data_IF_314192026802
#
_entry.id   IF_314192026802
#
_cell.length_a   1.000
_cell.length_b   1.000
_cell.length_c   1.000
_cell.angle_alpha   90.00
_cell.angle_beta   90.00
_cell.angle_gamma   90.00
#
_symmetry.space_group_name_H-M   'P 1'
#
loop_
_entity.id
_entity.type
_entity.pdbx_description
1 polymer ?
2 water ?
#
# COMPACT_ATOMS: atom_id res chain seq x y z
N UNK A 3 5.12 -21.68 -1.12
CA UNK A 3 3.89 -21.81 -1.94
C UNK A 3 3.96 -20.81 -3.10
N UNK A 4 4.59 -19.67 -2.81
CA UNK A 4 4.78 -18.57 -3.76
C UNK A 4 3.91 -18.64 -4.99
N UNK A 5 4.07 -19.68 -5.80
CA UNK A 5 3.28 -19.80 -7.01
C UNK A 5 1.82 -19.45 -6.84
N UNK A 6 1.09 -20.16 -6.00
CA UNK A 6 -0.31 -19.80 -5.82
C UNK A 6 -0.42 -18.40 -5.20
N UNK A 7 0.53 -18.06 -4.34
CA UNK A 7 0.54 -16.75 -3.73
C UNK A 7 0.49 -15.66 -4.79
N UNK A 8 1.55 -15.58 -5.61
CA UNK A 8 1.66 -14.57 -6.66
C UNK A 8 0.75 -14.83 -7.83
N UNK A 9 -0.43 -15.38 -7.57
CA UNK A 9 -1.37 -15.67 -8.64
C UNK A 9 -2.37 -14.52 -8.78
N UNK A 10 -2.07 -13.58 -9.67
CA UNK A 10 -2.97 -12.44 -9.86
C UNK A 10 -2.76 -11.69 -11.17
N UNK A 11 -3.52 -10.61 -11.35
CA UNK A 11 -3.44 -9.77 -12.53
C UNK A 11 -1.99 -9.35 -12.72
N UNK A 12 -1.74 -8.29 -13.47
CA UNK A 12 -0.35 -7.92 -13.62
C UNK A 12 0.04 -6.46 -13.53
N UNK A 13 -0.26 -5.71 -14.60
CA UNK A 13 0.09 -4.30 -14.67
C UNK A 13 1.61 -4.14 -14.81
N UNK A 14 2.40 -4.72 -13.89
CA UNK A 14 3.86 -4.66 -13.97
C UNK A 14 4.29 -4.79 -15.42
N UNK A 15 3.95 -5.91 -16.02
CA UNK A 15 4.25 -6.20 -17.43
C UNK A 15 5.72 -6.15 -17.82
N UNK A 16 6.56 -6.86 -17.06
CA UNK A 16 7.99 -6.87 -17.34
C UNK A 16 8.40 -7.48 -18.68
N UNK A 17 9.45 -6.91 -19.26
CA UNK A 17 10.02 -7.39 -20.50
C UNK A 17 11.30 -8.09 -20.06
N UNK A 18 11.60 -9.23 -20.65
CA UNK A 18 12.78 -10.00 -20.27
C UNK A 18 14.00 -9.17 -19.88
N UNK A 19 14.36 -8.19 -20.73
CA UNK A 19 15.50 -7.34 -20.46
C UNK A 19 15.46 -6.84 -19.02
N UNK A 20 14.35 -6.20 -18.66
CA UNK A 20 14.18 -5.66 -17.33
C UNK A 20 14.37 -6.76 -16.30
N UNK A 21 13.84 -7.95 -16.57
CA UNK A 21 13.96 -9.06 -15.63
C UNK A 21 15.41 -9.38 -15.32
N UNK A 22 16.26 -9.29 -16.35
CA UNK A 22 17.68 -9.56 -16.21
C UNK A 22 18.38 -8.47 -15.39
N UNK A 23 18.20 -7.23 -15.82
CA UNK A 23 18.80 -6.08 -15.16
C UNK A 23 18.59 -6.22 -13.65
N UNK A 24 17.33 -6.26 -13.25
CA UNK A 24 16.98 -6.40 -11.84
C UNK A 24 17.78 -7.55 -11.25
N UNK A 25 17.68 -8.71 -11.89
CA UNK A 25 18.40 -9.88 -11.42
C UNK A 25 19.84 -9.55 -11.12
N UNK A 26 20.47 -8.76 -12.00
CA UNK A 26 21.85 -8.39 -11.81
C UNK A 26 21.99 -7.52 -10.55
N UNK A 27 21.27 -6.40 -10.52
CA UNK A 27 21.32 -5.50 -9.39
C UNK A 27 21.12 -6.20 -8.04
N UNK A 28 20.01 -6.94 -7.91
CA UNK A 28 19.72 -7.64 -6.67
C UNK A 28 20.78 -8.65 -6.24
N UNK A 29 21.76 -8.93 -7.10
CA UNK A 29 22.81 -9.87 -6.73
C UNK A 29 24.17 -9.18 -6.69
N UNK A 30 24.28 -8.04 -7.38
CA UNK A 30 25.53 -7.27 -7.39
C UNK A 30 25.77 -6.87 -5.94
N UNK A 31 25.93 -7.85 -5.07
CA UNK A 31 26.13 -7.57 -3.66
C UNK A 31 24.82 -7.02 -3.12
N UNK A 32 24.50 -7.31 -1.85
CA UNK A 32 23.27 -6.77 -1.31
C UNK A 32 23.44 -5.78 -0.17
N UNK A 33 24.46 -5.90 0.68
CA UNK A 33 24.59 -4.89 1.71
C UNK A 33 25.62 -3.88 1.23
N UNK A 34 25.29 -3.07 0.22
CA UNK A 34 26.23 -2.05 -0.23
C UNK A 34 25.73 -0.75 0.37
N UNK A 35 25.78 0.34 -0.38
CA UNK A 35 25.30 1.62 0.12
C UNK A 35 24.38 2.15 -0.97
N UNK A 36 23.85 3.36 -0.79
CA UNK A 36 22.88 3.90 -1.77
C UNK A 36 23.17 3.66 -3.24
N UNK A 37 22.83 2.48 -3.76
CA UNK A 37 23.03 2.27 -5.19
C UNK A 37 22.35 3.53 -5.73
N UNK A 38 22.80 4.04 -6.86
CA UNK A 38 22.21 5.27 -7.39
C UNK A 38 20.69 5.26 -7.53
N UNK A 39 20.06 6.24 -6.89
CA UNK A 39 18.61 6.38 -6.90
C UNK A 39 17.94 6.35 -8.25
N UNK A 40 18.36 7.23 -9.15
CA UNK A 40 17.74 7.30 -10.47
C UNK A 40 17.64 5.97 -11.20
N UNK A 41 18.57 5.06 -10.96
CA UNK A 41 18.52 3.77 -11.63
C UNK A 41 17.40 2.92 -11.04
N UNK A 42 17.46 2.72 -9.73
CA UNK A 42 16.42 1.94 -9.09
C UNK A 42 15.10 2.60 -9.36
N UNK A 43 15.09 3.93 -9.38
CA UNK A 43 13.85 4.65 -9.66
C UNK A 43 13.38 4.38 -11.09
N UNK A 44 14.30 4.48 -12.05
CA UNK A 44 13.94 4.23 -13.43
C UNK A 44 13.61 2.75 -13.62
N UNK A 45 14.40 1.86 -13.03
CA UNK A 45 14.15 0.43 -13.13
C UNK A 45 12.73 0.17 -12.66
N UNK A 46 12.43 0.63 -11.44
CA UNK A 46 11.10 0.50 -10.85
C UNK A 46 10.10 1.00 -11.89
N UNK A 47 10.49 2.02 -12.65
CA UNK A 47 9.61 2.59 -13.65
C UNK A 47 9.42 1.72 -14.88
N UNK A 48 10.49 1.12 -15.37
CA UNK A 48 10.36 0.27 -16.55
C UNK A 48 9.68 -1.06 -16.27
N UNK A 49 9.59 -1.44 -14.99
CA UNK A 49 8.94 -2.68 -14.65
C UNK A 49 9.55 -3.55 -13.57
N UNK A 50 8.70 -4.07 -12.70
CA UNK A 50 9.13 -4.94 -11.61
C UNK A 50 8.48 -6.31 -11.80
N UNK A 51 9.29 -7.37 -11.93
CA UNK A 51 8.76 -8.72 -12.13
C UNK A 51 8.14 -9.26 -10.85
N UNK A 52 6.92 -9.78 -10.96
CA UNK A 52 6.22 -10.30 -9.79
C UNK A 52 7.02 -11.39 -9.05
N UNK A 53 7.80 -12.18 -9.79
CA UNK A 53 8.59 -13.24 -9.18
C UNK A 53 9.65 -12.70 -8.23
N UNK A 54 10.19 -11.52 -8.55
CA UNK A 54 11.24 -10.93 -7.72
C UNK A 54 10.74 -9.72 -6.92
N UNK A 55 9.54 -9.26 -7.26
CA UNK A 55 8.95 -8.12 -6.54
C UNK A 55 9.08 -8.27 -5.03
N UNK A 56 9.18 -9.51 -4.57
CA UNK A 56 9.29 -9.75 -3.16
C UNK A 56 10.61 -9.26 -2.62
N UNK A 57 11.68 -9.68 -3.29
CA UNK A 57 13.04 -9.31 -2.91
C UNK A 57 13.21 -7.81 -3.07
N UNK A 58 12.89 -7.32 -4.25
CA UNK A 58 12.99 -5.91 -4.56
C UNK A 58 12.51 -5.01 -3.42
N UNK A 59 11.27 -5.22 -2.99
CA UNK A 59 10.73 -4.40 -1.92
C UNK A 59 11.64 -4.39 -0.71
N UNK A 60 12.08 -5.57 -0.27
CA UNK A 60 12.95 -5.67 0.89
C UNK A 60 14.22 -4.91 0.60
N UNK A 61 14.75 -5.10 -0.61
CA UNK A 61 15.96 -4.41 -1.07
C UNK A 61 15.75 -2.91 -0.90
N UNK A 62 14.78 -2.37 -1.61
CA UNK A 62 14.45 -0.95 -1.52
C UNK A 62 14.48 -0.49 -0.07
N UNK A 63 13.80 -1.25 0.78
CA UNK A 63 13.75 -0.96 2.18
C UNK A 63 15.16 -0.77 2.72
N UNK A 64 16.01 -1.74 2.42
CA UNK A 64 17.40 -1.73 2.86
C UNK A 64 18.03 -0.38 2.53
N UNK A 65 18.01 -0.03 1.25
CA UNK A 65 18.54 1.25 0.80
C UNK A 65 17.97 2.33 1.69
N UNK A 66 16.68 2.60 1.56
CA UNK A 66 16.07 3.61 2.41
C UNK A 66 16.57 3.49 3.87
N UNK A 67 16.92 2.28 4.29
CA UNK A 67 17.38 2.10 5.66
C UNK A 67 18.77 2.66 5.95
N UNK A 68 19.59 2.79 4.90
CA UNK A 68 20.96 3.32 5.02
C UNK A 68 20.88 4.83 4.80
N UNK A 69 20.13 5.19 3.77
CA UNK A 69 19.92 6.59 3.40
C UNK A 69 19.04 7.32 4.39
N UNK A 70 18.83 6.76 5.59
CA UNK A 70 17.98 7.47 6.54
C UNK A 70 18.10 7.24 8.04
N UNK A 71 17.67 6.09 8.56
CA UNK A 71 17.75 5.80 10.00
C UNK A 71 16.71 6.46 10.91
N UNK A 72 16.12 5.68 11.81
CA UNK A 72 15.10 6.17 12.72
C UNK A 72 15.79 6.59 14.02
N UNK A 73 15.24 7.58 14.72
CA UNK A 73 15.75 8.14 15.99
C UNK A 73 15.64 7.37 17.31
N UNK A 74 15.84 6.06 17.28
CA UNK A 74 15.79 5.23 18.50
C UNK A 74 14.70 5.50 19.52
N UNK A 75 13.93 6.58 19.36
CA UNK A 75 12.86 6.89 20.28
C UNK A 75 11.57 6.39 19.67
N UNK A 76 11.39 6.69 18.40
CA UNK A 76 10.20 6.25 17.66
C UNK A 76 10.47 4.86 17.13
N UNK A 77 11.67 4.34 17.42
CA UNK A 77 12.04 2.99 17.00
C UNK A 77 11.05 2.03 17.67
N UNK A 78 10.75 0.88 17.00
CA UNK A 78 9.83 -0.10 17.56
C UNK A 78 10.49 -0.93 18.58
N UNK A 79 9.87 -1.10 19.77
CA UNK A 79 10.48 -1.89 20.83
C UNK A 79 11.25 -3.11 20.31
N UNK A 80 12.17 -3.62 21.12
CA UNK A 80 12.98 -4.77 20.72
C UNK A 80 12.40 -6.09 21.25
N UNK A 81 11.78 -6.84 20.34
CA UNK A 81 11.15 -8.12 20.66
C UNK A 81 11.13 -8.98 19.40
N UNK A 82 11.50 -10.25 19.53
CA UNK A 82 11.52 -11.16 18.39
C UNK A 82 10.11 -11.46 17.86
N UNK A 83 9.97 -11.58 16.55
CA UNK A 83 8.67 -11.89 15.98
C UNK A 83 8.16 -13.06 16.82
N UNK A 84 8.89 -14.19 16.74
CA UNK A 84 8.52 -15.38 17.48
C UNK A 84 8.08 -15.03 18.89
N UNK A 85 8.99 -14.53 19.71
CA UNK A 85 8.64 -14.19 21.08
C UNK A 85 7.53 -13.13 21.18
N UNK A 86 7.14 -12.56 20.05
CA UNK A 86 6.09 -11.54 20.05
C UNK A 86 4.75 -12.25 20.01
N UNK A 87 4.75 -13.44 19.43
CA UNK A 87 3.56 -14.26 19.28
C UNK A 87 3.24 -15.10 20.52
N UNK A 88 4.18 -15.14 21.45
CA UNK A 88 3.99 -15.92 22.67
C UNK A 88 3.06 -15.25 23.67
N UNK A 89 2.60 -14.04 23.37
CA UNK A 89 1.71 -13.33 24.28
C UNK A 89 0.30 -13.42 23.74
N UNK A 90 -0.68 -13.03 24.56
CA UNK A 90 -2.06 -13.05 24.10
C UNK A 90 -2.40 -11.66 23.59
N UNK A 91 -3.15 -11.61 22.49
CA UNK A 91 -3.52 -10.33 21.88
C UNK A 91 -4.93 -9.88 22.29
N UNK A 92 -5.07 -8.62 22.65
CA UNK A 92 -6.37 -8.12 23.07
C UNK A 92 -7.32 -8.06 21.87
N UNK A 93 -6.77 -7.88 20.69
CA UNK A 93 -7.59 -7.76 19.48
C UNK A 93 -7.95 -9.05 18.77
N UNK A 94 -8.06 -10.14 19.51
CA UNK A 94 -8.41 -11.44 18.83
C UNK A 94 -9.69 -11.19 18.10
N UNK A 95 -10.86 -11.42 18.70
CA UNK A 95 -12.12 -11.14 18.06
C UNK A 95 -11.92 -10.48 16.69
N UNK A 96 -11.85 -9.15 16.85
CA UNK A 96 -11.59 -8.18 15.78
C UNK A 96 -10.65 -8.67 14.69
N UNK A 97 -9.58 -9.36 15.04
CA UNK A 97 -8.62 -9.82 14.03
C UNK A 97 -9.21 -10.99 13.26
N UNK A 98 -9.67 -11.99 13.99
CA UNK A 98 -10.25 -13.20 13.40
C UNK A 98 -11.37 -12.87 12.43
N UNK A 99 -12.37 -12.18 12.97
CA UNK A 99 -13.54 -11.77 12.23
C UNK A 99 -13.21 -10.97 10.96
N UNK A 100 -11.94 -10.66 10.74
CA UNK A 100 -11.53 -9.91 9.56
C UNK A 100 -10.65 -10.75 8.62
N UNK A 101 -10.21 -11.91 9.11
CA UNK A 101 -9.37 -12.79 8.32
C UNK A 101 -10.05 -13.19 7.02
N UNK A 102 -11.33 -13.52 7.12
CA UNK A 102 -12.09 -13.92 5.96
C UNK A 102 -12.33 -12.81 4.96
N UNK A 103 -12.55 -11.60 5.46
CA UNK A 103 -12.82 -10.44 4.61
C UNK A 103 -11.64 -9.88 3.80
N UNK A 104 -10.41 -10.15 4.24
CA UNK A 104 -9.24 -9.64 3.52
C UNK A 104 -8.89 -10.52 2.34
N UNK A 105 -8.87 -9.95 1.14
CA UNK A 105 -8.54 -10.71 -0.07
C UNK A 105 -9.19 -12.09 -0.04
N UNK A 106 -10.52 -12.15 0.13
CA UNK A 106 -11.28 -13.40 0.20
C UNK A 106 -11.29 -14.27 -1.06
N UNK A 107 -11.36 -13.63 -2.22
CA UNK A 107 -11.39 -14.40 -3.45
C UNK A 107 -10.01 -14.87 -3.83
N UNK A 108 -9.00 -14.52 -3.05
CA UNK A 108 -7.66 -14.95 -3.39
C UNK A 108 -7.44 -16.36 -2.90
N UNK A 109 -6.91 -17.23 -3.76
CA UNK A 109 -6.64 -18.63 -3.39
C UNK A 109 -6.08 -18.73 -1.98
N UNK A 110 -4.84 -18.29 -1.84
CA UNK A 110 -4.16 -18.31 -0.56
C UNK A 110 -5.08 -18.03 0.63
N UNK A 111 -5.69 -16.85 0.63
CA UNK A 111 -6.58 -16.44 1.72
C UNK A 111 -8.02 -16.92 1.63
N UNK A 112 -8.31 -17.82 0.71
CA UNK A 112 -9.68 -18.30 0.55
C UNK A 112 -10.06 -19.31 1.63
N UNK A 113 -9.34 -20.42 1.68
CA UNK A 113 -9.60 -21.48 2.65
C UNK A 113 -9.94 -20.93 4.02
N UNK A 114 -11.00 -21.47 4.62
CA UNK A 114 -11.41 -21.06 5.96
C UNK A 114 -10.16 -21.30 6.78
N UNK A 115 -9.95 -20.49 7.82
CA UNK A 115 -8.80 -20.61 8.70
C UNK A 115 -7.66 -21.50 8.20
N UNK A 116 -7.27 -21.33 6.94
CA UNK A 116 -6.20 -22.13 6.38
C UNK A 116 -4.85 -21.51 6.63
N UNK A 117 -3.78 -22.07 6.02
CA UNK A 117 -2.41 -21.54 6.20
C UNK A 117 -2.35 -20.03 6.01
N UNK A 118 -2.90 -19.57 4.89
CA UNK A 118 -2.92 -18.15 4.60
C UNK A 118 -3.57 -17.39 5.74
N UNK A 119 -4.87 -17.55 5.90
CA UNK A 119 -5.55 -16.84 6.97
C UNK A 119 -4.74 -16.97 8.27
N UNK A 120 -4.04 -18.10 8.42
CA UNK A 120 -3.26 -18.30 9.61
C UNK A 120 -2.14 -17.29 9.75
N UNK A 121 -1.27 -17.23 8.74
CA UNK A 121 -0.14 -16.32 8.75
C UNK A 121 -0.64 -14.87 8.89
N UNK A 122 -1.63 -14.53 8.06
CA UNK A 122 -2.19 -13.19 8.09
C UNK A 122 -2.65 -12.84 9.49
N UNK A 123 -2.99 -13.86 10.27
CA UNK A 123 -3.43 -13.66 11.65
C UNK A 123 -2.22 -13.36 12.52
N UNK A 124 -1.23 -14.25 12.52
CA UNK A 124 -0.01 -14.04 13.29
C UNK A 124 0.48 -12.60 13.08
N UNK A 125 0.71 -12.22 11.81
CA UNK A 125 1.17 -10.87 11.46
C UNK A 125 0.33 -9.85 12.21
N UNK A 126 -0.94 -9.77 11.86
CA UNK A 126 -1.84 -8.87 12.55
C UNK A 126 -1.83 -9.03 14.07
N UNK A 127 -1.64 -10.25 14.55
CA UNK A 127 -1.63 -10.48 16.00
C UNK A 127 -0.44 -9.78 16.59
N UNK A 128 0.73 -10.28 16.18
CA UNK A 128 2.04 -9.80 16.61
C UNK A 128 2.16 -8.28 16.56
N UNK A 129 1.86 -7.69 15.42
CA UNK A 129 1.94 -6.24 15.29
C UNK A 129 1.03 -5.59 16.33
N UNK A 130 -0.13 -6.20 16.56
CA UNK A 130 -1.06 -5.67 17.54
C UNK A 130 -0.37 -5.50 18.88
N UNK A 131 0.45 -6.49 19.24
CA UNK A 131 1.18 -6.47 20.51
C UNK A 131 2.28 -5.43 20.51
N UNK A 132 3.21 -5.57 19.57
CA UNK A 132 4.32 -4.64 19.46
C UNK A 132 3.87 -3.18 19.46
N UNK A 133 3.12 -2.77 18.45
CA UNK A 133 2.68 -1.37 18.39
C UNK A 133 1.39 -1.12 19.19
N UNK A 134 1.40 -1.59 20.43
CA UNK A 134 0.26 -1.47 21.34
C UNK A 134 -0.64 -0.24 21.19
N UNK A 135 -0.07 0.90 20.81
CA UNK A 135 -0.88 2.12 20.69
C UNK A 135 -1.90 1.99 19.57
N UNK A 136 -1.47 1.39 18.47
CA UNK A 136 -2.32 1.20 17.30
C UNK A 136 -3.09 -0.10 17.46
N UNK A 137 -2.43 -1.09 18.03
CA UNK A 137 -3.06 -2.38 18.24
C UNK A 137 -3.47 -3.01 16.94
N UNK A 138 -4.76 -2.96 16.66
CA UNK A 138 -5.29 -3.51 15.42
C UNK A 138 -6.36 -2.62 14.83
N UNK A 139 -6.19 -2.28 13.57
CA UNK A 139 -7.15 -1.47 12.89
C UNK A 139 -7.60 -2.15 11.60
N UNK A 140 -8.88 -2.08 11.34
CA UNK A 140 -9.47 -2.68 10.15
C UNK A 140 -8.74 -2.24 8.86
N UNK A 141 -7.85 -3.07 8.30
CA UNK A 141 -7.21 -2.58 7.08
C UNK A 141 -5.74 -2.94 7.16
N UNK A 142 -5.06 -2.48 8.20
CA UNK A 142 -3.65 -2.85 8.37
C UNK A 142 -3.39 -4.30 7.89
N UNK A 143 -4.43 -5.13 7.91
CA UNK A 143 -4.36 -6.49 7.38
C UNK A 143 -4.12 -6.55 5.84
N UNK A 144 -4.77 -5.67 5.06
CA UNK A 144 -4.58 -5.63 3.59
C UNK A 144 -3.13 -5.32 3.33
N UNK A 145 -2.59 -4.44 4.15
CA UNK A 145 -1.20 -4.10 4.03
C UNK A 145 -0.45 -5.41 4.29
N UNK A 146 -0.60 -5.90 5.52
CA UNK A 146 0.06 -7.11 5.93
C UNK A 146 -0.23 -8.27 4.99
N UNK A 147 -1.34 -8.19 4.28
CA UNK A 147 -1.72 -9.26 3.37
C UNK A 147 -0.83 -9.21 2.14
N UNK A 148 -0.92 -8.09 1.45
CA UNK A 148 -0.14 -7.81 0.25
C UNK A 148 1.33 -8.18 0.45
N UNK A 149 1.81 -7.97 1.68
CA UNK A 149 3.19 -8.28 2.03
C UNK A 149 3.38 -9.78 2.14
N UNK A 150 2.46 -10.41 2.87
CA UNK A 150 2.51 -11.85 3.06
C UNK A 150 2.54 -12.52 1.70
N UNK A 151 1.79 -11.93 0.76
CA UNK A 151 1.69 -12.46 -0.59
C UNK A 151 2.97 -12.55 -1.40
N UNK A 152 3.97 -11.75 -1.02
CA UNK A 152 5.23 -11.76 -1.77
C UNK A 152 6.47 -12.16 -0.98
N UNK A 153 6.28 -12.78 0.18
CA UNK A 153 7.41 -13.21 1.02
C UNK A 153 7.04 -14.01 2.26
N UNK A 154 8.04 -14.67 2.84
CA UNK A 154 7.87 -15.49 4.03
C UNK A 154 7.15 -14.72 5.13
N UNK A 155 6.40 -15.43 5.96
CA UNK A 155 5.66 -14.79 7.04
C UNK A 155 6.57 -13.88 7.86
N UNK A 156 7.72 -14.43 8.22
CA UNK A 156 8.71 -13.71 9.02
C UNK A 156 9.25 -12.47 8.29
N UNK A 157 9.60 -12.63 7.02
CA UNK A 157 10.12 -11.53 6.24
C UNK A 157 9.09 -10.42 6.17
N UNK A 158 7.84 -10.84 5.95
CA UNK A 158 6.74 -9.91 5.85
C UNK A 158 6.58 -9.15 7.14
N UNK A 159 6.73 -9.80 8.28
CA UNK A 159 6.60 -9.02 9.51
C UNK A 159 7.66 -7.92 9.51
N UNK A 160 8.82 -8.26 8.96
CA UNK A 160 9.91 -7.30 8.92
C UNK A 160 9.52 -6.05 8.12
N UNK A 161 9.12 -6.23 6.86
CA UNK A 161 8.70 -5.10 6.04
C UNK A 161 7.56 -4.39 6.75
N UNK A 162 6.57 -5.14 7.20
CA UNK A 162 5.46 -4.49 7.87
C UNK A 162 5.98 -3.48 8.89
N UNK A 163 6.96 -3.90 9.70
CA UNK A 163 7.49 -3.00 10.72
C UNK A 163 8.08 -1.77 10.06
N UNK A 164 8.88 -2.01 9.03
CA UNK A 164 9.48 -0.92 8.29
C UNK A 164 8.34 0.00 7.84
N UNK A 165 7.56 -0.49 6.90
CA UNK A 165 6.44 0.29 6.37
C UNK A 165 5.78 1.15 7.45
N UNK A 166 5.27 0.50 8.47
CA UNK A 166 4.57 1.15 9.57
C UNK A 166 5.36 2.17 10.38
N UNK A 167 6.57 1.77 10.77
CA UNK A 167 7.44 2.63 11.58
C UNK A 167 8.43 3.50 10.81
N UNK A 168 9.40 2.86 10.17
CA UNK A 168 10.42 3.54 9.38
C UNK A 168 9.76 4.52 8.44
N UNK A 169 9.06 3.97 7.44
CA UNK A 169 8.36 4.82 6.47
C UNK A 169 7.18 5.48 7.08
N UNK A 170 7.15 5.45 8.41
CA UNK A 170 6.09 6.06 9.19
C UNK A 170 4.65 6.01 8.73
N UNK A 171 4.04 4.83 8.62
CA UNK A 171 2.65 4.71 8.17
C UNK A 171 1.73 4.50 9.35
N UNK A 172 2.26 3.86 10.40
CA UNK A 172 1.46 3.60 11.60
C UNK A 172 0.74 4.86 12.09
N UNK A 173 1.16 6.00 11.58
CA UNK A 173 0.55 7.26 11.92
C UNK A 173 -0.99 7.26 11.76
N UNK A 174 -1.45 7.30 10.51
CA UNK A 174 -2.86 7.35 10.17
C UNK A 174 -3.69 6.39 10.96
N UNK A 175 -3.13 5.23 11.26
CA UNK A 175 -3.88 4.21 11.97
C UNK A 175 -4.03 4.46 13.44
N UNK A 176 -3.46 5.54 13.97
CA UNK A 176 -3.60 5.80 15.40
C UNK A 176 -5.08 6.11 15.70
N UNK A 177 -5.53 5.83 16.96
CA UNK A 177 -6.89 6.04 17.45
C UNK A 177 -7.50 7.44 17.41
N UNK A 178 -6.71 8.47 17.70
CA UNK A 178 -7.25 9.83 17.67
C UNK A 178 -7.64 10.31 16.27
N UNK A 179 -7.25 9.56 15.24
CA UNK A 179 -7.53 9.89 13.82
C UNK A 179 -7.03 11.28 13.43
N UNK A 180 -6.17 11.86 14.25
CA UNK A 180 -5.67 13.20 13.99
C UNK A 180 -4.81 13.31 12.74
N UNK A 181 -4.00 12.29 12.49
CA UNK A 181 -3.16 12.36 11.31
C UNK A 181 -4.01 12.12 10.05
N UNK A 182 -5.03 11.28 10.18
CA UNK A 182 -5.91 10.98 9.05
C UNK A 182 -6.70 12.21 8.61
N UNK A 183 -7.12 13.03 9.57
CA UNK A 183 -7.88 14.22 9.25
C UNK A 183 -7.01 15.19 8.44
N UNK A 184 -5.72 15.21 8.76
CA UNK A 184 -4.79 16.10 8.07
C UNK A 184 -4.38 15.61 6.69
N UNK A 185 -4.24 14.30 6.53
CA UNK A 185 -3.88 13.74 5.23
C UNK A 185 -5.06 14.09 4.33
N UNK A 186 -6.25 14.03 4.90
CA UNK A 186 -7.46 14.34 4.17
C UNK A 186 -7.41 15.77 3.64
N UNK A 187 -7.22 16.73 4.55
CA UNK A 187 -7.14 18.14 4.19
C UNK A 187 -6.09 18.32 3.10
N UNK A 188 -4.94 17.68 3.30
CA UNK A 188 -3.87 17.78 2.33
C UNK A 188 -4.32 17.34 0.94
N UNK A 189 -5.15 16.30 0.87
CA UNK A 189 -5.59 15.85 -0.43
C UNK A 189 -6.55 16.88 -0.97
N UNK A 190 -7.28 17.51 -0.05
CA UNK A 190 -8.25 18.53 -0.42
C UNK A 190 -7.50 19.69 -1.07
N UNK A 191 -6.58 20.26 -0.29
CA UNK A 191 -5.78 21.39 -0.76
C UNK A 191 -5.04 21.05 -2.03
N UNK A 192 -4.60 19.79 -2.15
CA UNK A 192 -3.85 19.36 -3.31
C UNK A 192 -4.69 19.45 -4.56
N UNK A 193 -5.94 19.01 -4.48
CA UNK A 193 -6.85 19.06 -5.61
C UNK A 193 -6.99 20.52 -6.04
N UNK A 194 -7.34 21.34 -5.06
CA UNK A 194 -7.53 22.76 -5.26
C UNK A 194 -6.36 23.40 -6.05
N UNK A 195 -5.15 23.20 -5.57
CA UNK A 195 -3.98 23.78 -6.22
C UNK A 195 -3.58 23.22 -7.59
N UNK A 196 -4.30 22.23 -8.09
CA UNK A 196 -3.97 21.66 -9.40
C UNK A 196 -5.19 21.40 -10.26
N UNK A 197 -6.25 20.92 -9.64
CA UNK A 197 -7.46 20.60 -10.37
C UNK A 197 -8.62 21.38 -9.77
N UNK A 198 -8.54 22.70 -9.90
CA UNK A 198 -9.54 23.61 -9.37
C UNK A 198 -10.97 23.24 -9.71
N UNK A 199 -11.31 23.25 -10.99
CA UNK A 199 -12.66 22.93 -11.44
C UNK A 199 -13.19 21.68 -10.74
N UNK A 200 -12.34 20.65 -10.66
CA UNK A 200 -12.71 19.39 -10.04
C UNK A 200 -12.92 19.57 -8.55
N UNK A 201 -12.10 20.44 -7.95
CA UNK A 201 -12.20 20.73 -6.54
C UNK A 201 -13.50 21.48 -6.26
N UNK A 202 -13.74 22.51 -7.05
CA UNK A 202 -14.92 23.34 -6.88
C UNK A 202 -16.20 22.52 -7.03
N UNK A 203 -16.20 21.61 -7.99
CA UNK A 203 -17.37 20.79 -8.23
C UNK A 203 -17.65 19.90 -7.02
N UNK A 204 -16.58 19.48 -6.35
CA UNK A 204 -16.71 18.63 -5.17
C UNK A 204 -17.01 19.45 -3.92
N UNK A 205 -16.54 20.69 -3.90
CA UNK A 205 -16.76 21.59 -2.76
C UNK A 205 -18.18 22.10 -2.78
N UNK A 206 -18.73 22.27 -3.98
CA UNK A 206 -20.09 22.76 -4.15
C UNK A 206 -21.08 21.72 -3.60
N UNK A 207 -20.89 20.46 -3.97
CA UNK A 207 -21.77 19.39 -3.50
C UNK A 207 -21.29 18.79 -2.18
N UNK A 208 -20.61 19.61 -1.39
CA UNK A 208 -20.10 19.19 -0.09
C UNK A 208 -19.60 17.75 -0.02
N UNK A 209 -18.65 17.41 -0.89
CA UNK A 209 -18.06 16.08 -0.93
C UNK A 209 -16.65 16.19 -0.35
N UNK A 210 -16.52 15.84 0.93
CA UNK A 210 -15.25 15.89 1.62
C UNK A 210 -14.43 14.62 1.36
N UNK A 211 -13.10 14.77 1.19
CA UNK A 211 -12.24 13.61 0.93
C UNK A 211 -12.63 12.42 1.80
N UNK A 212 -12.86 12.69 3.09
CA UNK A 212 -13.22 11.65 4.06
C UNK A 212 -14.32 10.70 3.63
N UNK A 213 -15.11 11.09 2.64
CA UNK A 213 -16.19 10.25 2.17
C UNK A 213 -15.73 9.26 1.13
N UNK A 214 -14.63 9.58 0.46
CA UNK A 214 -14.15 8.70 -0.61
C UNK A 214 -12.65 8.35 -0.66
N UNK A 215 -11.88 8.80 0.32
CA UNK A 215 -10.46 8.53 0.31
C UNK A 215 -9.97 7.79 1.54
N UNK A 216 -10.65 7.97 2.67
CA UNK A 216 -10.24 7.29 3.89
C UNK A 216 -9.85 5.86 3.52
N UNK A 217 -10.74 5.13 2.87
CA UNK A 217 -10.45 3.76 2.46
C UNK A 217 -9.14 3.65 1.69
N UNK A 218 -9.02 4.50 0.68
CA UNK A 218 -7.82 4.54 -0.14
C UNK A 218 -6.57 4.54 0.71
N UNK A 219 -6.51 5.49 1.63
CA UNK A 219 -5.39 5.67 2.53
C UNK A 219 -5.19 4.50 3.48
N UNK A 220 -6.22 4.22 4.26
CA UNK A 220 -6.17 3.18 5.27
C UNK A 220 -5.92 1.79 4.76
N UNK A 221 -6.16 1.54 3.48
CA UNK A 221 -5.92 0.20 2.98
C UNK A 221 -4.94 0.26 1.85
N UNK A 222 -4.43 1.46 1.59
CA UNK A 222 -3.49 1.67 0.51
C UNK A 222 -4.08 1.14 -0.80
N UNK A 223 -5.35 1.46 -1.05
CA UNK A 223 -6.02 1.04 -2.27
C UNK A 223 -6.30 -0.45 -2.42
N UNK A 224 -5.88 -1.26 -1.46
CA UNK A 224 -6.13 -2.69 -1.59
C UNK A 224 -7.62 -3.06 -1.46
N UNK A 225 -8.28 -2.43 -0.51
CA UNK A 225 -9.69 -2.68 -0.25
C UNK A 225 -10.64 -2.35 -1.40
N UNK A 226 -10.11 -1.86 -2.51
CA UNK A 226 -10.96 -1.49 -3.63
C UNK A 226 -10.39 -1.72 -5.03
N UNK A 227 -9.08 -1.76 -5.17
CA UNK A 227 -8.50 -1.95 -6.48
C UNK A 227 -7.79 -3.28 -6.74
N UNK A 228 -7.52 -3.52 -8.01
CA UNK A 228 -6.81 -4.72 -8.44
C UNK A 228 -5.52 -4.94 -7.64
N UNK A 229 -5.30 -6.17 -7.16
CA UNK A 229 -4.08 -6.48 -6.42
C UNK A 229 -2.86 -6.10 -7.22
N UNK A 230 -2.86 -6.49 -8.50
CA UNK A 230 -1.74 -6.18 -9.38
C UNK A 230 -1.46 -4.69 -9.35
N UNK A 231 -2.54 -3.91 -9.29
CA UNK A 231 -2.43 -2.46 -9.21
C UNK A 231 -1.86 -2.08 -7.88
N UNK A 232 -2.43 -2.68 -6.84
CA UNK A 232 -1.96 -2.41 -5.49
C UNK A 232 -0.51 -2.80 -5.38
N UNK A 233 -0.13 -3.87 -6.09
CA UNK A 233 1.26 -4.33 -6.08
C UNK A 233 2.21 -3.28 -6.71
N UNK A 234 1.74 -2.50 -7.66
CA UNK A 234 2.61 -1.49 -8.25
C UNK A 234 2.72 -0.37 -7.27
N UNK A 235 1.56 0.14 -6.86
CA UNK A 235 1.54 1.23 -5.92
C UNK A 235 2.52 0.93 -4.81
N UNK A 236 2.66 -0.35 -4.48
CA UNK A 236 3.60 -0.75 -3.45
C UNK A 236 5.04 -0.59 -3.89
N UNK A 237 5.33 -0.85 -5.17
CA UNK A 237 6.68 -0.69 -5.68
C UNK A 237 7.16 0.73 -5.40
N UNK A 238 6.31 1.72 -5.62
CA UNK A 238 6.72 3.08 -5.34
C UNK A 238 6.55 3.41 -3.88
N UNK A 239 5.75 2.65 -3.13
CA UNK A 239 5.61 2.97 -1.70
C UNK A 239 6.97 2.68 -1.06
N UNK A 240 7.63 1.63 -1.53
CA UNK A 240 8.92 1.27 -1.00
C UNK A 240 10.05 2.15 -1.49
N UNK A 241 9.73 3.05 -2.41
CA UNK A 241 10.75 3.93 -2.93
C UNK A 241 10.56 5.32 -2.38
N UNK A 242 9.55 5.99 -2.90
CA UNK A 242 9.32 7.38 -2.52
C UNK A 242 8.76 7.65 -1.11
N UNK A 243 7.83 6.83 -0.61
CA UNK A 243 7.30 7.06 0.73
C UNK A 243 5.89 7.63 1.01
N UNK A 244 5.56 7.81 2.29
CA UNK A 244 4.29 8.36 2.82
C UNK A 244 3.54 9.35 1.95
N UNK A 245 3.62 9.21 0.63
CA UNK A 245 3.00 10.20 -0.25
C UNK A 245 2.60 9.63 -1.59
N UNK A 246 3.25 8.57 -2.00
CA UNK A 246 2.87 7.94 -3.25
C UNK A 246 1.35 7.83 -3.20
N UNK A 247 0.82 7.75 -1.98
CA UNK A 247 -0.62 7.68 -1.76
C UNK A 247 -1.31 8.87 -2.43
N UNK A 248 -0.92 10.07 -2.03
CA UNK A 248 -1.48 11.28 -2.63
C UNK A 248 -1.33 11.24 -4.14
N UNK A 249 -0.11 11.00 -4.62
CA UNK A 249 0.12 10.95 -6.06
C UNK A 249 -0.90 10.07 -6.77
N UNK A 250 -1.13 8.88 -6.23
CA UNK A 250 -2.08 7.96 -6.81
C UNK A 250 -3.48 8.55 -6.76
N UNK A 251 -3.91 8.95 -5.56
CA UNK A 251 -5.23 9.51 -5.36
C UNK A 251 -5.46 10.68 -6.31
N UNK A 252 -4.49 11.56 -6.34
CA UNK A 252 -4.56 12.74 -7.18
C UNK A 252 -4.70 12.25 -8.62
N UNK A 253 -3.66 11.59 -9.10
CA UNK A 253 -3.63 11.06 -10.45
C UNK A 253 -4.93 10.39 -10.82
N UNK A 254 -5.35 9.44 -10.00
CA UNK A 254 -6.58 8.69 -10.22
C UNK A 254 -7.83 9.56 -10.32
N UNK A 255 -7.98 10.52 -9.41
CA UNK A 255 -9.16 11.38 -9.47
C UNK A 255 -9.20 12.08 -10.81
N UNK A 256 -8.08 12.65 -11.23
CA UNK A 256 -8.08 13.36 -12.51
C UNK A 256 -7.90 12.43 -13.68
N UNK A 257 -7.85 11.13 -13.43
CA UNK A 257 -7.65 10.23 -14.55
C UNK A 257 -9.01 10.20 -15.19
N UNK A 258 -10.02 9.86 -14.40
CA UNK A 258 -11.37 9.76 -14.94
C UNK A 258 -12.23 10.95 -14.49
N UNK A 259 -11.57 12.04 -14.08
CA UNK A 259 -12.25 13.28 -13.63
C UNK A 259 -13.13 13.84 -14.74
N UNK A 260 -12.85 13.46 -15.99
CA UNK A 260 -13.64 13.87 -17.09
C UNK A 260 -15.00 13.33 -16.80
N UNK A 261 -15.11 12.43 -15.83
CA UNK A 261 -16.45 11.94 -15.62
C UNK A 261 -17.28 12.25 -14.42
N UNK A 262 -16.70 12.59 -13.28
CA UNK A 262 -17.58 12.93 -12.14
C UNK A 262 -18.43 13.99 -12.77
N UNK A 263 -17.91 15.20 -12.90
CA UNK A 263 -18.60 16.30 -13.54
C UNK A 263 -20.11 16.06 -13.88
N UNK A 264 -20.30 15.23 -14.91
CA UNK A 264 -21.64 14.85 -15.38
C UNK A 264 -22.63 14.70 -14.22
N UNK A 265 -22.23 13.93 -13.22
CA UNK A 265 -23.05 13.68 -12.04
C UNK A 265 -23.28 14.97 -11.25
N UNK A 266 -24.50 15.16 -10.74
CA UNK A 266 -24.83 16.36 -9.97
C UNK A 266 -25.16 16.13 -8.50
N UNK A 267 -25.74 14.97 -8.18
CA UNK A 267 -26.09 14.66 -6.79
C UNK A 267 -25.04 13.77 -6.16
N UNK A 268 -24.78 13.95 -4.87
CA UNK A 268 -23.77 13.12 -4.21
C UNK A 268 -24.05 11.66 -4.54
N UNK A 269 -25.31 11.26 -4.41
CA UNK A 269 -25.72 9.90 -4.69
C UNK A 269 -25.20 9.42 -6.04
N UNK A 270 -25.24 10.28 -7.05
CA UNK A 270 -24.76 9.93 -8.39
C UNK A 270 -23.25 10.03 -8.45
N UNK A 271 -22.71 11.12 -7.93
CA UNK A 271 -21.26 11.35 -7.91
C UNK A 271 -20.62 10.27 -7.04
N UNK A 272 -20.81 10.36 -5.73
CA UNK A 272 -20.27 9.40 -4.79
C UNK A 272 -20.25 7.97 -5.33
N UNK A 273 -21.43 7.40 -5.57
CA UNK A 273 -21.55 6.03 -6.08
C UNK A 273 -20.77 5.76 -7.36
N UNK A 274 -20.15 6.79 -7.93
CA UNK A 274 -19.35 6.61 -9.13
C UNK A 274 -17.88 6.55 -8.75
N UNK A 275 -17.46 7.45 -7.86
CA UNK A 275 -16.07 7.52 -7.40
C UNK A 275 -15.68 6.34 -6.53
N UNK A 276 -16.66 5.80 -5.81
CA UNK A 276 -16.40 4.70 -4.90
C UNK A 276 -16.72 3.32 -5.43
N UNK A 277 -17.64 3.23 -6.38
CA UNK A 277 -18.01 1.93 -6.92
C UNK A 277 -17.75 1.76 -8.41
N UNK A 278 -17.36 2.85 -9.07
CA UNK A 278 -17.08 2.80 -10.51
C UNK A 278 -15.61 3.14 -10.81
N UNK A 279 -15.15 4.26 -10.27
CA UNK A 279 -13.79 4.71 -10.47
C UNK A 279 -12.73 3.62 -10.32
N UNK A 280 -12.94 2.65 -9.41
CA UNK A 280 -11.96 1.58 -9.22
C UNK A 280 -12.00 0.45 -10.24
N UNK A 281 -13.14 0.28 -10.92
CA UNK A 281 -13.21 -0.78 -11.92
C UNK A 281 -12.62 -0.36 -13.27
N UNK A 282 -11.32 -0.13 -13.26
CA UNK A 282 -10.63 0.27 -14.48
C UNK A 282 -10.17 -0.96 -15.27
N UNK A 283 -9.65 -0.72 -16.46
CA UNK A 283 -9.16 -1.78 -17.33
C UNK A 283 -7.71 -1.49 -17.70
N UNK A 284 -6.83 -2.41 -17.32
CA UNK A 284 -5.38 -2.30 -17.56
C UNK A 284 -4.93 -1.01 -18.26
N UNK A 285 -5.42 -0.79 -19.47
CA UNK A 285 -5.06 0.40 -20.24
C UNK A 285 -5.12 1.67 -19.40
N UNK A 286 -6.17 1.82 -18.60
CA UNK A 286 -6.32 3.02 -17.78
C UNK A 286 -5.43 2.95 -16.54
N UNK A 287 -5.04 1.74 -16.16
CA UNK A 287 -4.21 1.56 -14.99
C UNK A 287 -2.75 1.72 -15.38
N UNK A 288 -2.41 1.16 -16.54
CA UNK A 288 -1.06 1.23 -17.06
C UNK A 288 -0.59 2.68 -17.03
N UNK A 289 -1.51 3.59 -17.35
CA UNK A 289 -1.18 5.01 -17.38
C UNK A 289 -1.15 5.68 -16.02
N UNK A 290 -2.20 5.49 -15.22
CA UNK A 290 -2.25 6.13 -13.91
C UNK A 290 -1.01 5.75 -13.08
N UNK A 291 -0.59 4.50 -13.18
CA UNK A 291 0.58 4.06 -12.46
C UNK A 291 1.76 4.95 -12.87
N UNK A 292 2.04 4.96 -14.17
CA UNK A 292 3.14 5.75 -14.70
C UNK A 292 3.00 7.25 -14.39
N UNK A 293 1.80 7.80 -14.52
CA UNK A 293 1.60 9.22 -14.21
C UNK A 293 2.06 9.55 -12.81
N UNK A 294 1.82 8.62 -11.89
CA UNK A 294 2.23 8.80 -10.51
C UNK A 294 3.75 8.76 -10.43
N UNK A 295 4.38 7.97 -11.30
CA UNK A 295 5.83 7.87 -11.30
C UNK A 295 6.45 9.22 -11.58
N UNK A 296 6.04 9.81 -12.70
CA UNK A 296 6.57 11.10 -13.11
C UNK A 296 5.65 12.27 -12.76
N UNK A 297 4.83 12.06 -11.73
CA UNK A 297 3.98 13.13 -11.29
C UNK A 297 4.81 13.90 -10.30
N UNK A 298 4.93 15.21 -10.47
CA UNK A 298 5.73 15.93 -9.53
C UNK A 298 5.01 16.94 -8.71
N UNK A 299 5.52 17.16 -7.49
CA UNK A 299 4.93 18.15 -6.63
C UNK A 299 6.12 19.04 -6.31
#
# INVERSE_FOLDING_TARGET
GSHMKVKLDYEEVGACQKEVLITWDKKLLNCRAKIRCDMEDIHTLLKEGVPKSRRGEIWQFLALQYRLRHRLPNKQQPPDISYKELLKQLTAQQHAILVDLGRTFPTHPYFSVQLGPGQLSLFNLLKAYSLLDKEVGYCQGISFVAGVLLLHMSEEQAFEMLKFLMYDLGFRKQYRPDMMSLQIQMYQLSRLLHDYHRDLYNHLEENEISPSLYAAPWFLTLFASQFSLGFVARVFDIIFLQGTEVIFKVALSLLSSQETLIMECESFENIVEFLKNTLPDMNTSEMEKIITQVFEMDISK
#
